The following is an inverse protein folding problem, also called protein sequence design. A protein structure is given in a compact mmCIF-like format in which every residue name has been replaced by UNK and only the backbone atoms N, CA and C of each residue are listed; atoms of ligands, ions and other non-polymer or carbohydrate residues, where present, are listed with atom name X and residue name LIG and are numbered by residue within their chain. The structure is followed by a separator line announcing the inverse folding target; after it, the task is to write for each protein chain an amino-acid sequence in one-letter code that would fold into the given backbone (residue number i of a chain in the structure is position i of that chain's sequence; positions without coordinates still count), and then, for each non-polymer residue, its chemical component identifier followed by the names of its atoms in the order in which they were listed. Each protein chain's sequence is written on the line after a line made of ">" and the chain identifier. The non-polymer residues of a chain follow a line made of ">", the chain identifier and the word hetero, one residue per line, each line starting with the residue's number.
data_IF_027052041654
#
_entry.id   IF_027052041654
#
_cell.length_a   1.000
_cell.length_b   1.000
_cell.length_c   1.000
_cell.angle_alpha   90.00
_cell.angle_beta   90.00
_cell.angle_gamma   90.00
#
_symmetry.space_group_name_H-M   'P 1'
#
loop_
_entity.id
_entity.type
_entity.pdbx_description
1 polymer ?
#
# COMPACT_ATOMS: atom_id res chain seq x y z
N UNK A 1 -24.42 22.26 8.72
CA UNK A 1 -24.44 20.58 7.92
C UNK A 1 -23.01 20.08 7.21
N UNK A 2 -22.70 20.59 6.16
CA UNK A 2 -21.38 20.05 5.59
C UNK A 2 -19.98 20.42 6.49
N UNK A 3 -19.88 21.15 7.63
CA UNK A 3 -18.87 21.76 8.68
C UNK A 3 -19.48 20.32 9.47
N UNK A 4 -20.72 19.65 9.53
CA UNK A 4 -20.85 19.13 11.16
C UNK A 4 -20.18 17.55 10.21
N UNK A 5 -20.73 16.76 8.96
CA UNK A 5 -20.02 16.10 8.64
C UNK A 5 -18.71 15.94 8.38
N UNK A 6 -17.92 16.80 7.69
CA UNK A 6 -16.23 16.55 7.55
C UNK A 6 -16.15 16.53 9.21
N UNK A 7 -16.42 17.31 10.10
CA UNK A 7 -15.65 17.65 11.52
C UNK A 7 -15.94 16.59 11.86
N UNK A 8 -16.92 15.64 12.40
CA UNK A 8 -17.74 14.62 13.18
C UNK A 8 -17.96 13.62 12.68
N UNK A 9 -18.38 13.53 11.52
CA UNK A 9 -18.62 12.38 10.95
C UNK A 9 -17.59 11.35 9.68
N UNK A 10 -16.53 12.31 9.25
CA UNK A 10 -15.29 12.41 8.77
C UNK A 10 -14.33 11.49 9.89
N UNK A 11 -14.02 10.26 9.72
CA UNK A 11 -13.01 9.89 10.03
C UNK A 11 -11.65 10.56 9.74
N UNK A 12 -10.90 10.44 10.95
CA UNK A 12 -9.55 11.43 10.68
C UNK A 12 -8.43 11.18 10.23
N UNK A 13 -8.34 9.83 9.65
CA UNK A 13 -8.12 9.04 8.57
C UNK A 13 -7.73 9.05 7.37
N UNK A 14 -9.00 9.70 7.02
CA UNK A 14 -9.69 9.19 5.30
C UNK A 14 -9.62 10.58 4.79
N UNK A 15 -9.18 10.51 3.65
CA UNK A 15 -10.23 12.18 2.76
C UNK A 15 -10.74 11.62 1.46
N UNK A 16 -12.13 12.47 1.89
CA UNK A 16 -12.31 12.21 0.59
C UNK A 16 -11.65 13.17 -0.54
N UNK A 17 -12.01 12.55 -2.09
CA UNK A 17 -11.57 13.49 -3.37
C UNK A 17 -13.12 14.50 -3.62
N UNK A 18 -12.62 15.66 -4.06
CA UNK A 18 -13.97 16.62 -4.31
C UNK A 18 -14.75 16.03 -4.96
N UNK A 19 -15.20 14.81 -5.71
CA UNK A 19 -16.06 14.51 -6.46
C UNK A 19 -17.23 13.66 -5.62
N UNK A 20 -16.14 12.82 -3.97
CA UNK A 20 -16.06 12.23 -3.59
C UNK A 20 -17.44 12.58 -2.81
N UNK A 21 -16.86 13.83 -1.87
CA UNK A 21 -17.57 15.15 -0.92
C UNK A 21 -18.50 15.51 -1.56
N UNK A 22 -18.36 15.85 -3.41
CA UNK A 22 -20.15 16.75 -3.80
C UNK A 22 -20.90 15.48 -3.84
N UNK A 23 -20.73 14.16 -4.09
CA UNK A 23 -21.60 13.02 -3.88
C UNK A 23 -22.21 12.93 -2.24
N UNK A 24 -21.63 13.07 -1.28
CA UNK A 24 -22.14 12.88 -0.07
C UNK A 24 -22.77 14.21 -0.01
N UNK A 25 -22.23 14.97 -0.20
CA UNK A 25 -23.12 16.26 0.17
C UNK A 25 -24.69 15.98 -0.59
N UNK A 26 -24.38 15.77 -1.65
CA UNK A 26 -25.66 15.94 -2.74
C UNK A 26 -26.90 15.06 -1.97
N UNK A 27 -26.22 13.51 -1.07
CA UNK A 27 -27.39 12.99 -0.75
C UNK A 27 -27.60 13.31 0.54
N UNK A 28 -26.95 14.41 1.57
CA UNK A 28 -27.16 14.43 2.63
C UNK A 28 -28.30 15.48 2.55
N UNK A 29 -28.36 16.31 1.41
CA UNK A 29 -28.75 17.55 1.42
C UNK A 29 -30.43 16.39 0.65
N UNK A 30 -30.24 15.64 0.06
CA UNK A 30 -31.80 15.04 -0.23
C UNK A 30 -32.41 14.16 0.85
N UNK A 31 -31.65 13.95 1.59
CA UNK A 31 -32.29 13.31 3.27
C UNK A 31 -32.53 14.27 4.28
N UNK A 32 -32.14 15.81 3.56
CA UNK A 32 -32.44 16.75 4.77
C UNK A 32 -34.13 17.29 4.18
N UNK A 33 -33.87 17.54 2.47
CA UNK A 33 -34.85 17.93 1.64
C UNK A 33 -36.70 17.06 2.05
N UNK A 34 -35.99 15.75 2.91
CA UNK A 34 -37.30 14.67 2.79
C UNK A 34 -37.71 14.33 4.43
N UNK A 35 -36.85 14.71 4.78
CA UNK A 35 -37.15 15.05 6.30
C UNK A 35 -38.21 16.35 6.85
N UNK A 36 -39.68 15.42 7.15
CA UNK A 36 -40.57 16.62 7.15
C UNK A 36 -40.54 17.50 8.85
N UNK A 37 -39.78 16.92 9.46
CA UNK A 37 -39.33 17.88 11.19
C UNK A 37 -38.32 18.95 10.88
N UNK A 38 -38.76 20.24 11.07
CA UNK A 38 -38.33 21.57 11.36
C UNK A 38 -36.71 21.72 11.88
N UNK A 39 -36.67 21.01 13.05
CA UNK A 39 -35.34 20.52 13.69
C UNK A 39 -34.56 19.53 12.89
N UNK A 40 -33.37 20.79 12.28
CA UNK A 40 -32.28 19.89 11.21
C UNK A 40 -31.65 19.39 12.19
N UNK A 41 -31.35 19.02 13.52
CA UNK A 41 -30.74 18.50 14.62
C UNK A 41 -31.52 17.76 15.40
N UNK A 42 -32.14 17.11 14.74
CA UNK A 42 -33.34 15.94 15.68
C UNK A 42 -32.30 14.75 16.09
N UNK A 43 -32.39 13.84 16.62
CA UNK A 43 -31.35 12.36 16.95
C UNK A 43 -31.74 11.92 15.65
N UNK A 44 -33.13 11.69 15.57
CA UNK A 44 -33.21 11.20 14.25
C UNK A 44 -32.74 11.58 12.78
N UNK A 45 -32.61 12.73 12.51
CA UNK A 45 -31.65 13.22 11.58
C UNK A 45 -30.36 13.19 11.47
N UNK A 46 -29.49 13.55 13.04
CA UNK A 46 -28.23 12.74 13.12
C UNK A 46 -28.15 11.35 12.91
N UNK A 47 -28.99 10.23 13.19
CA UNK A 47 -28.62 9.07 13.08
C UNK A 47 -28.69 8.48 11.77
N UNK A 48 -29.81 9.19 11.26
CA UNK A 48 -29.56 9.24 9.45
C UNK A 48 -28.42 9.67 8.84
N UNK A 49 -27.67 10.56 9.02
CA UNK A 49 -26.55 11.15 8.41
C UNK A 49 -25.63 9.88 9.14
N UNK A 50 -25.65 9.54 10.17
CA UNK A 50 -25.03 8.67 10.16
C UNK A 50 -24.62 7.49 10.35
N UNK A 51 -26.22 6.66 9.40
CA UNK A 51 -25.97 5.61 8.82
C UNK A 51 -25.80 5.68 7.21
N UNK A 52 -25.97 7.28 6.66
CA UNK A 52 -25.59 7.21 5.16
C UNK A 52 -24.36 7.40 4.71
N UNK A 53 -23.72 8.74 5.99
CA UNK A 53 -21.82 8.43 5.91
C UNK A 53 -21.48 7.22 5.80
N UNK A 54 -21.68 6.50 6.52
CA UNK A 54 -21.44 4.73 7.08
C UNK A 54 -21.55 4.15 5.55
N UNK A 55 -23.00 3.98 4.71
CA UNK A 55 -22.81 3.04 3.62
C UNK A 55 -22.36 3.90 2.45
N UNK A 56 -21.86 5.15 2.63
CA UNK A 56 -20.77 5.78 1.67
C UNK A 56 -19.60 5.69 1.21
N UNK A 57 -19.14 6.04 2.94
CA UNK A 57 -17.56 6.18 3.11
C UNK A 57 -17.03 4.64 3.13
N UNK A 58 -17.93 3.48 3.40
CA UNK A 58 -17.22 2.43 3.75
C UNK A 58 -16.37 1.61 2.81
N UNK A 59 -17.34 2.41 1.35
CA UNK A 59 -16.59 1.48 0.19
C UNK A 59 -15.14 1.97 -0.15
N UNK A 60 -15.45 3.44 -0.32
CA UNK A 60 -14.48 4.51 -0.12
C UNK A 60 -12.92 4.45 0.31
N UNK A 61 -13.59 4.28 1.51
CA UNK A 61 -12.38 3.35 2.47
C UNK A 61 -11.64 1.87 2.48
N UNK A 62 -12.81 1.12 1.84
CA UNK A 62 -11.82 -0.19 1.43
C UNK A 62 -11.41 -0.37 0.32
N UNK A 63 -11.52 0.33 -0.88
CA UNK A 63 -11.02 0.93 -2.04
C UNK A 63 -9.66 1.62 -1.45
N UNK A 64 -9.24 2.48 -0.83
CA UNK A 64 -8.70 3.30 -0.61
C UNK A 64 -7.48 2.51 0.25
N UNK A 65 -8.13 1.69 1.33
CA UNK A 65 -7.20 0.58 1.92
C UNK A 65 -6.48 -0.11 1.06
N UNK A 66 -7.46 -0.83 -0.05
CA UNK A 66 -6.47 -1.72 -0.95
C UNK A 66 -5.57 -1.51 -1.73
N UNK A 67 -6.12 0.23 -2.16
CA UNK A 67 -5.00 0.79 -3.20
C UNK A 67 -3.65 1.24 -2.23
N UNK A 68 -3.88 2.02 -0.98
CA UNK A 68 -2.57 2.09 -0.42
C UNK A 68 -1.60 0.36 0.02
N UNK A 69 -2.28 -0.30 0.21
CA UNK A 69 -1.44 -1.78 0.40
C UNK A 69 -1.10 -2.34 -0.98
N UNK A 70 -2.12 -1.86 -2.23
CA UNK A 70 -1.25 -2.13 -3.63
C UNK A 70 0.28 -1.39 -3.68
N UNK A 71 -0.28 -0.24 -3.31
CA UNK A 71 1.14 0.97 -3.38
C UNK A 71 2.07 0.56 -2.99
N UNK A 72 2.15 -0.08 -1.46
CA UNK A 72 3.12 -0.64 -0.30
C UNK A 72 3.85 -1.70 -0.83
N UNK A 73 3.14 -2.50 -1.56
CA UNK A 73 3.83 -3.80 -1.89
C UNK A 73 4.41 -3.43 -2.93
N UNK A 74 4.00 -2.46 -3.88
CA UNK A 74 4.59 -2.33 -5.41
C UNK A 74 5.95 -1.71 -4.73
N UNK A 75 6.17 -0.66 -3.80
CA UNK A 75 7.16 -0.03 -2.88
C UNK A 75 8.22 -1.57 -2.47
N UNK A 76 7.88 -1.92 -1.75
CA UNK A 76 8.53 -3.45 -1.42
C UNK A 76 9.36 -4.09 -2.18
N UNK A 77 8.40 -4.22 -3.07
CA UNK A 77 9.21 -5.20 -4.53
C UNK A 77 10.15 -4.09 -5.04
N UNK A 78 10.00 -3.16 -5.47
CA UNK A 78 11.06 -1.96 -6.07
C UNK A 78 12.32 -1.78 -5.59
N UNK A 79 11.83 -1.28 -3.89
CA UNK A 79 12.57 -1.68 -2.63
C UNK A 79 13.68 -2.68 -2.69
N UNK A 80 13.39 -4.16 -2.51
CA UNK A 80 13.89 -5.33 -2.84
C UNK A 80 14.90 -5.60 -4.19
N UNK A 81 14.72 -5.47 -4.95
CA UNK A 81 15.51 -4.89 -6.27
C UNK A 81 16.68 -4.25 -6.12
N UNK A 82 16.47 -2.78 -5.37
CA UNK A 82 17.43 -2.50 -5.55
C UNK A 82 18.56 -2.45 -4.19
N UNK A 83 17.97 -3.67 -3.29
CA UNK A 83 18.99 -4.06 -2.21
C UNK A 83 20.17 -4.73 -2.86
N UNK A 84 20.07 -5.40 -4.45
CA UNK A 84 21.14 -6.28 -4.72
C UNK A 84 22.35 -5.94 -5.43
N UNK A 85 22.49 -4.61 -5.34
CA UNK A 85 23.46 -3.75 -5.47
C UNK A 85 24.11 -3.36 -4.21
N UNK A 86 23.16 -3.27 -3.22
CA UNK A 86 24.19 -3.21 -1.68
C UNK A 86 24.21 -4.50 -1.33
N UNK A 87 24.05 -6.01 -1.74
CA UNK A 87 24.27 -6.84 -1.23
C UNK A 87 25.60 -7.24 -1.66
N UNK A 88 25.61 -7.03 -2.89
CA UNK A 88 26.87 -7.24 -3.55
C UNK A 88 28.32 -6.17 -3.42
N UNK A 89 27.78 -4.99 -2.87
CA UNK A 89 28.79 -4.08 -2.84
C UNK A 89 29.06 -4.19 -1.22
N UNK A 90 28.63 -4.67 -0.54
CA UNK A 90 28.60 -4.34 1.24
C UNK A 90 28.24 -5.56 1.70
N UNK A 91 27.75 -6.55 1.71
CA UNK A 91 27.64 -7.37 2.41
C UNK A 91 27.77 -9.31 2.26
N UNK A 92 27.65 -9.15 0.73
CA UNK A 92 28.22 -10.25 0.03
C UNK A 92 29.77 -10.92 0.68
N UNK A 93 30.10 -11.77 1.17
CA UNK A 93 32.00 -11.92 1.10
C UNK A 93 32.58 -12.64 -0.01
N UNK A 94 33.65 -12.38 -0.31
CA UNK A 94 33.96 -12.79 -1.75
C UNK A 94 33.94 -14.09 -2.43
N UNK A 95 33.91 -15.26 -1.16
CA UNK A 95 33.45 -16.68 -1.46
C UNK A 95 32.12 -16.62 -1.87
N UNK A 96 30.88 -15.59 -1.06
CA UNK A 96 29.45 -15.88 -1.61
C UNK A 96 29.33 -15.51 -3.29
N UNK A 97 30.55 -14.05 -3.48
CA UNK A 97 30.29 -13.50 -4.68
C UNK A 97 30.91 -14.58 -5.57
N UNK A 98 31.91 -15.14 -5.41
CA UNK A 98 32.59 -16.46 -6.62
C UNK A 98 31.58 -17.42 -6.97
N UNK A 99 31.08 -17.87 -5.76
CA UNK A 99 29.36 -18.95 -5.70
C UNK A 99 28.59 -18.45 -6.46
N UNK A 100 27.95 -17.46 -6.52
CA UNK A 100 26.74 -16.40 -7.36
C UNK A 100 27.22 -16.25 -8.88
N UNK A 101 28.68 -16.01 -8.98
CA UNK A 101 29.47 -16.43 -10.37
C UNK A 101 29.47 -17.07 -11.18
N UNK A 102 29.61 -18.72 -10.16
CA UNK A 102 29.67 -19.41 -10.84
C UNK A 102 28.18 -20.29 -11.36
N UNK A 103 27.35 -20.03 -10.29
CA UNK A 103 26.17 -20.46 -10.52
C UNK A 103 25.01 -19.72 -11.11
N UNK A 104 25.60 -18.31 -11.33
CA UNK A 104 24.95 -17.42 -12.61
C UNK A 104 25.31 -17.82 -14.17
N UNK A 105 27.01 -18.28 -13.83
CA UNK A 105 27.95 -18.08 -15.21
C UNK A 105 28.34 -16.72 -15.96
N UNK A 106 28.38 -16.07 -14.59
CA UNK A 106 28.69 -14.61 -15.32
C UNK A 106 30.16 -13.97 -14.25
N UNK A 107 30.77 -13.12 -15.07
CA UNK A 107 32.38 -13.03 -14.43
C UNK A 107 32.60 -11.29 -14.40
N UNK A 108 31.44 -10.81 -15.13
CA UNK A 108 30.72 -9.75 -15.38
C UNK A 108 30.81 -8.91 -13.98
N UNK A 109 31.17 -7.76 -13.13
CA UNK A 109 30.16 -7.45 -11.99
C UNK A 109 29.30 -6.73 -12.72
N UNK A 110 28.80 -5.85 -13.57
CA UNK A 110 27.85 -5.44 -14.07
C UNK A 110 26.90 -6.36 -14.48
N UNK A 111 26.52 -6.93 -15.18
CA UNK A 111 26.42 -8.31 -15.62
C UNK A 111 25.58 -9.23 -15.01
N UNK A 112 26.45 -9.45 -13.53
CA UNK A 112 25.79 -10.23 -12.95
C UNK A 112 24.68 -9.86 -12.04
N UNK A 113 24.95 -8.28 -11.69
CA UNK A 113 24.33 -7.67 -10.75
C UNK A 113 22.68 -7.67 -11.46
N UNK A 114 22.72 -7.68 -12.93
CA UNK A 114 21.60 -7.03 -13.77
C UNK A 114 20.68 -8.27 -13.82
N UNK A 115 21.54 -9.60 -13.72
CA UNK A 115 20.89 -10.36 -13.85
C UNK A 115 20.18 -11.14 -12.27
N UNK A 116 21.58 -10.51 -11.39
CA UNK A 116 20.49 -10.89 -10.02
C UNK A 116 19.52 -9.90 -10.17
N UNK A 117 19.37 -8.90 -10.21
CA UNK A 117 18.20 -8.01 -9.86
C UNK A 117 17.00 -8.49 -10.65
N UNK A 118 17.09 -8.92 -11.92
CA UNK A 118 15.77 -9.51 -13.18
C UNK A 118 15.75 -11.02 -12.34
N UNK A 119 16.42 -11.46 -11.81
CA UNK A 119 16.04 -12.89 -10.89
C UNK A 119 15.39 -12.68 -9.89
N UNK A 120 15.52 -11.66 -8.81
CA UNK A 120 15.22 -11.28 -7.67
C UNK A 120 13.60 -10.39 -8.06
N UNK A 121 13.41 -9.80 -8.91
CA UNK A 121 12.16 -8.90 -9.87
C UNK A 121 11.46 -9.93 -10.13
N UNK A 122 12.00 -11.17 -10.24
CA UNK A 122 10.80 -12.42 -11.14
C UNK A 122 10.62 -13.27 -9.81
N UNK A 123 11.19 -13.48 -8.87
CA UNK A 123 11.05 -14.13 -7.39
C UNK A 123 10.25 -13.38 -6.25
N UNK A 124 10.12 -11.88 -6.40
CA UNK A 124 9.73 -10.94 -5.61
C UNK A 124 8.47 -10.69 -6.02
N UNK A 125 7.88 -11.07 -7.28
CA UNK A 125 6.76 -11.01 -7.83
C UNK A 125 5.57 -12.26 -7.50
N UNK A 126 6.61 -13.36 -6.71
CA UNK A 126 6.12 -14.60 -6.79
C UNK A 126 6.10 -14.95 -5.51
N UNK A 127 6.17 -13.64 -4.33
CA UNK A 127 5.68 -13.49 -3.00
C UNK A 127 4.38 -13.11 -2.92
N UNK A 128 3.66 -13.61 -2.01
CA UNK A 128 2.13 -13.35 -0.92
C UNK A 128 2.13 -12.19 -0.97
N UNK A 129 1.29 -10.90 -1.52
CA UNK A 129 1.21 -9.66 -1.00
C UNK A 129 1.49 -9.45 0.69
N UNK A 130 0.75 -10.91 1.34
CA UNK A 130 0.27 -10.88 2.83
C UNK A 130 1.59 -10.39 3.07
N UNK A 131 2.86 -11.51 2.88
CA UNK A 131 4.13 -11.70 3.15
C UNK A 131 4.57 -10.38 3.20
N UNK A 132 5.00 -9.83 1.68
CA UNK A 132 5.50 -8.77 1.91
C UNK A 132 5.50 -7.65 2.93
N UNK A 133 3.57 -7.48 3.44
CA UNK A 133 3.34 -6.26 4.00
C UNK A 133 3.72 -6.77 5.45
N UNK A 134 4.16 -7.64 5.60
CA UNK A 134 5.10 -7.88 7.24
C UNK A 134 6.70 -7.02 7.34
N UNK A 135 7.18 -6.92 5.73
CA UNK A 135 8.25 -5.66 5.73
C UNK A 135 7.83 -4.17 5.63
N UNK A 136 8.86 -4.01 6.19
CA UNK A 136 8.93 -2.22 5.10
C UNK A 136 10.22 -2.38 3.77
N UNK A 137 10.03 -0.98 3.46
CA UNK A 137 10.72 -0.67 2.84
C UNK A 137 12.38 -0.87 2.74
N UNK A 138 12.99 -0.78 4.11
CA UNK A 138 14.19 -1.35 4.89
C UNK A 138 14.70 -2.46 5.49
N UNK A 139 13.30 -3.07 5.80
CA UNK A 139 13.74 -4.47 6.49
C UNK A 139 13.46 -5.54 5.21
N UNK A 140 13.09 -5.46 3.76
CA UNK A 140 13.12 -6.28 3.15
C UNK A 140 14.36 -6.48 2.47
N UNK A 141 15.37 -5.46 2.60
CA UNK A 141 16.69 -6.25 2.45
C UNK A 141 17.13 -7.62 3.37
N UNK A 142 16.51 -8.08 4.40
CA UNK A 142 17.19 -9.30 4.96
C UNK A 142 16.26 -10.54 4.25
N UNK A 143 15.45 -10.19 3.67
CA UNK A 143 14.71 -11.47 3.14
C UNK A 143 15.51 -11.23 1.73
N UNK A 144 16.01 -10.25 1.28
CA UNK A 144 16.21 -10.62 -0.45
C UNK A 144 17.56 -11.04 0.15
N UNK A 145 18.34 -10.51 1.27
CA UNK A 145 19.56 -11.12 1.40
C UNK A 145 19.86 -12.83 1.59
N UNK A 146 18.80 -13.16 2.48
CA UNK A 146 18.44 -14.51 2.70
C UNK A 146 18.32 -15.46 1.46
N UNK A 147 17.53 -14.67 0.53
CA UNK A 147 17.61 -15.22 -1.16
C UNK A 147 18.64 -15.64 -1.75
N UNK A 148 18.81 -14.57 -1.69
CA UNK A 148 20.81 -14.32 -2.83
C UNK A 148 21.41 -15.60 -1.99
N UNK A 149 21.61 -15.52 -0.77
CA UNK A 149 22.68 -16.36 -0.25
C UNK A 149 22.26 -17.81 -0.35
N UNK A 150 21.19 -18.27 -0.79
CA UNK A 150 20.13 -19.28 -1.33
C UNK A 150 20.25 -20.21 -2.32
N UNK A 151 20.84 -19.11 -3.33
CA UNK A 151 21.48 -19.33 -4.90
C UNK A 151 22.88 -19.49 -4.91
N UNK A 152 24.21 -19.61 -4.20
CA UNK A 152 24.98 -19.58 -3.37
C UNK A 152 25.71 -21.02 -3.81
#
# INVERSE_FOLDING_TARGET
>A
METYVRTHLLPYDFSLTAEQEADLFAEVRTILQGATDDELFSVVIRHMMEELVDVKVQPWREENRLKNQLERVKEIRDAAVDYVGTFLGVQASPSTLEQLRQAVGINDPQALEAELRRRVAEWIIGVEDDQLLQYDVFTVKDLVFAQLRSWC
#
